data_IF_508027359388
#
_entry.id   IF_508027359388
#
_cell.length_a   1.000
_cell.length_b   1.000
_cell.length_c   1.000
_cell.angle_alpha   90.00
_cell.angle_beta   90.00
_cell.angle_gamma   90.00
#
_symmetry.space_group_name_H-M   'P 1'
#
loop_
_entity.id
_entity.type
_entity.pdbx_description
1 polymer ?
#
# COMPACT_ATOMS: atom_id res chain seq x y z
N UNK A 1 27.78 20.99 72.07
CA UNK A 1 28.17 19.74 71.95
C UNK A 1 26.86 18.43 71.19
N UNK A 2 26.42 18.67 69.98
CA UNK A 2 26.27 17.46 69.48
C UNK A 2 26.69 17.45 68.24
N UNK A 3 27.58 16.51 68.05
CA UNK A 3 28.52 16.27 66.66
C UNK A 3 26.80 16.06 65.54
N UNK A 4 26.40 16.07 64.69
CA UNK A 4 26.08 15.45 63.45
C UNK A 4 26.96 15.24 62.25
N UNK A 5 26.39 13.83 62.10
CA UNK A 5 27.62 13.48 61.19
C UNK A 5 27.02 13.53 59.89
N UNK A 6 27.94 14.13 58.98
CA UNK A 6 27.70 13.44 57.48
C UNK A 6 27.61 11.78 57.28
N UNK A 7 26.72 11.26 56.84
CA UNK A 7 26.89 9.88 56.00
C UNK A 7 26.00 10.34 54.82
N UNK A 8 26.61 10.70 53.71
CA UNK A 8 25.84 10.75 52.57
C UNK A 8 26.65 9.44 51.47
N UNK A 9 25.38 8.49 51.43
CA UNK A 9 26.05 7.12 50.88
C UNK A 9 25.78 7.91 49.45
N UNK A 10 26.93 8.06 48.42
CA UNK A 10 27.13 8.15 46.40
C UNK A 10 25.85 6.77 46.65
N UNK A 11 25.41 6.56 45.72
CA UNK A 11 24.31 5.86 44.80
C UNK A 11 25.26 6.35 43.46
N UNK A 12 26.12 5.43 43.55
CA UNK A 12 26.69 6.05 41.51
C UNK A 12 25.56 5.40 40.72
N UNK A 13 24.33 5.87 40.18
CA UNK A 13 24.19 5.12 39.11
C UNK A 13 24.89 4.95 38.04
N UNK A 14 25.04 3.75 38.07
CA UNK A 14 25.89 3.41 36.55
C UNK A 14 24.78 3.05 35.83
N UNK A 15 24.55 4.26 34.69
CA UNK A 15 23.77 4.13 33.37
C UNK A 15 24.51 3.33 32.61
N UNK A 16 24.61 1.80 32.75
CA UNK A 16 24.77 1.05 31.60
C UNK A 16 23.96 1.77 30.28
N UNK A 17 24.20 2.63 29.45
CA UNK A 17 23.86 2.74 27.79
C UNK A 17 24.18 1.47 27.44
N UNK A 18 23.30 0.22 27.22
CA UNK A 18 23.29 -0.65 26.53
C UNK A 18 23.22 0.37 25.14
N UNK A 19 24.55 0.12 24.75
CA UNK A 19 24.64 0.34 23.15
C UNK A 19 24.03 -0.68 22.64
N UNK A 20 22.65 -0.94 21.89
CA UNK A 20 22.31 -1.72 21.12
C UNK A 20 23.04 -1.62 20.15
N UNK A 21 24.29 -2.74 19.78
CA UNK A 21 24.47 -2.42 18.31
C UNK A 21 23.43 -3.07 17.64
N UNK A 22 23.36 -1.92 16.86
CA UNK A 22 22.66 -1.70 15.29
C UNK A 22 23.14 -3.28 14.75
N UNK A 23 22.55 -4.49 14.61
CA UNK A 23 22.91 -5.18 13.67
C UNK A 23 22.93 -4.93 12.36
N UNK A 24 24.30 -4.80 12.03
CA UNK A 24 24.11 -4.49 10.37
C UNK A 24 23.47 -5.21 9.33
N UNK A 25 22.38 -5.13 9.32
CA UNK A 25 21.29 -5.50 8.07
C UNK A 25 22.08 -5.36 6.76
N UNK A 26 22.46 -6.27 6.38
CA UNK A 26 22.71 -6.19 4.69
C UNK A 26 22.28 -5.19 3.81
N UNK A 27 22.29 -4.30 3.37
CA UNK A 27 21.91 -3.74 2.45
C UNK A 27 20.69 -4.41 1.43
N UNK A 28 19.66 -4.43 1.29
CA UNK A 28 18.80 -5.07 0.63
C UNK A 28 19.31 -4.60 -1.09
N UNK A 29 19.00 -5.98 -1.53
CA UNK A 29 19.30 -6.46 -2.62
C UNK A 29 18.66 -5.29 -4.08
N UNK A 30 19.13 -4.84 -4.96
CA UNK A 30 18.83 -3.79 -5.87
C UNK A 30 18.47 -4.70 -7.17
N UNK A 31 17.43 -5.02 -7.81
CA UNK A 31 17.43 -5.52 -8.99
C UNK A 31 16.32 -4.85 -9.83
N UNK A 32 17.25 -4.56 -11.24
CA UNK A 32 16.11 -3.21 -12.33
C UNK A 32 15.75 -4.21 -13.43
N UNK A 33 14.35 -3.92 -13.96
CA UNK A 33 14.19 -4.30 -14.84
C UNK A 33 15.11 -3.53 -15.90
N UNK A 34 15.87 -4.24 -16.53
CA UNK A 34 16.42 -3.46 -18.14
C UNK A 34 16.01 -3.47 -19.34
N UNK A 35 14.97 -3.95 -19.61
CA UNK A 35 13.93 -3.83 -20.59
C UNK A 35 14.80 -4.41 -22.01
N UNK A 36 14.40 -5.49 -21.99
CA UNK A 36 14.50 -6.05 -23.37
C UNK A 36 13.30 -6.89 -23.60
N UNK A 37 13.23 -7.16 -25.11
CA UNK A 37 12.31 -8.02 -26.15
C UNK A 37 11.09 -8.43 -25.72
N UNK A 38 10.88 -8.23 -24.07
CA UNK A 38 8.78 -8.76 -23.82
C UNK A 38 8.95 -8.10 -22.42
N UNK A 39 7.74 -8.05 -22.32
CA UNK A 39 7.16 -7.50 -21.39
C UNK A 39 7.17 -8.55 -19.73
N UNK A 40 7.42 -9.88 -20.14
CA UNK A 40 6.70 -10.99 -19.29
C UNK A 40 7.39 -11.10 -17.80
N UNK A 41 6.95 -10.43 -16.70
CA UNK A 41 7.71 -11.05 -15.49
C UNK A 41 9.13 -11.55 -15.29
N UNK A 42 8.76 -13.07 -15.37
CA UNK A 42 9.37 -14.35 -15.14
C UNK A 42 10.63 -14.44 -16.29
N UNK A 43 10.83 -13.53 -17.36
CA UNK A 43 12.04 -13.57 -18.21
C UNK A 43 13.03 -13.49 -17.46
N UNK A 44 14.32 -13.63 -18.18
CA UNK A 44 15.77 -13.11 -17.88
C UNK A 44 16.06 -11.46 -17.95
N UNK A 45 15.24 -10.63 -17.56
CA UNK A 45 15.28 -9.12 -17.81
C UNK A 45 15.62 -8.38 -16.64
N UNK A 46 16.36 -9.17 -15.43
CA UNK A 46 16.45 -8.70 -13.85
C UNK A 46 18.18 -8.86 -13.75
N UNK A 47 18.35 -7.69 -13.46
CA UNK A 47 19.62 -7.13 -13.69
C UNK A 47 19.82 -7.14 -12.20
N UNK A 48 21.24 -7.30 -11.22
CA UNK A 48 22.06 -7.56 -9.95
C UNK A 48 22.70 -6.36 -9.98
N UNK A 49 22.59 -5.92 -9.14
CA UNK A 49 23.87 -4.64 -8.66
C UNK A 49 25.35 -5.43 -8.56
N UNK A 50 25.54 -6.76 -7.79
CA UNK A 50 26.31 -7.15 -6.88
C UNK A 50 27.07 -8.52 -7.79
N UNK A 51 26.32 -9.12 -9.13
CA UNK A 51 26.81 -9.84 -9.48
C UNK A 51 27.33 -10.24 -10.95
N UNK A 52 28.53 -10.38 -11.01
CA UNK A 52 29.05 -11.15 -12.36
C UNK A 52 28.55 -11.58 -13.56
N UNK A 53 27.24 -11.95 -12.63
CA UNK A 53 26.62 -13.19 -13.99
C UNK A 53 25.12 -12.39 -14.40
N UNK A 54 25.30 -11.92 -15.30
CA UNK A 54 24.53 -10.62 -15.99
C UNK A 54 22.82 -11.02 -16.04
N UNK A 55 22.34 -12.20 -16.06
CA UNK A 55 21.04 -12.39 -16.52
C UNK A 55 20.82 -14.02 -15.80
N UNK A 56 19.49 -13.36 -14.73
CA UNK A 56 19.11 -14.58 -14.21
C UNK A 56 17.08 -14.39 -14.48
N UNK A 57 16.66 -15.03 -14.72
CA UNK A 57 14.91 -15.29 -14.59
C UNK A 57 14.06 -14.79 -13.55
N UNK A 58 13.17 -14.11 -13.99
CA UNK A 58 12.44 -13.58 -13.39
C UNK A 58 11.75 -14.16 -11.72
N UNK A 59 12.10 -15.63 -11.85
CA UNK A 59 11.90 -16.46 -10.45
C UNK A 59 12.96 -15.55 -9.33
N UNK A 60 14.29 -15.20 -9.74
CA UNK A 60 15.10 -14.88 -8.77
C UNK A 60 14.79 -13.40 -8.18
N UNK A 61 14.14 -12.79 -8.70
CA UNK A 61 13.40 -11.39 -8.69
C UNK A 61 12.72 -11.67 -7.34
N UNK A 62 11.76 -12.90 -7.02
CA UNK A 62 10.73 -13.06 -6.28
C UNK A 62 10.35 -12.37 -5.42
N UNK A 63 9.10 -12.51 -5.73
CA UNK A 63 8.02 -11.27 -5.12
C UNK A 63 6.80 -12.23 -5.29
N UNK A 64 7.01 -13.98 -5.42
CA UNK A 64 5.78 -14.75 -5.49
C UNK A 64 6.65 -15.75 -4.66
N UNK A 65 6.20 -15.82 -3.66
CA UNK A 65 6.45 -17.56 -3.02
C UNK A 65 5.15 -18.10 -2.49
N UNK A 66 4.93 -19.10 -2.50
CA UNK A 66 3.81 -20.32 -1.87
C UNK A 66 3.01 -19.61 -0.64
N UNK A 67 4.14 -19.00 0.32
CA UNK A 67 3.22 -18.91 1.64
C UNK A 67 4.17 -17.91 2.34
N UNK A 68 5.38 -17.25 1.87
CA UNK A 68 6.35 -16.77 2.96
C UNK A 68 7.08 -15.57 2.18
N UNK A 69 6.79 -14.99 0.95
CA UNK A 69 7.12 -14.00 0.43
C UNK A 69 9.02 -14.83 -0.15
N UNK A 70 10.12 -13.49 -0.31
CA UNK A 70 11.11 -14.02 -0.83
C UNK A 70 12.12 -13.83 0.42
N UNK A 71 12.97 -15.17 0.40
CA UNK A 71 14.16 -14.77 1.07
C UNK A 71 15.12 -13.13 1.20
N UNK A 72 14.81 -12.53 1.47
CA UNK A 72 15.86 -10.99 1.38
C UNK A 72 14.78 -9.76 0.98
N UNK A 73 15.11 -8.52 1.72
CA UNK A 73 14.82 -7.37 1.55
C UNK A 73 15.14 -7.15 0.06
N UNK A 74 14.53 -6.79 -1.04
CA UNK A 74 14.52 -6.29 -2.21
C UNK A 74 13.92 -5.42 -2.85
N UNK A 75 14.82 -4.32 -3.49
CA UNK A 75 14.34 -2.94 -4.17
C UNK A 75 14.42 -2.91 -5.46
N UNK A 76 12.69 -2.97 -5.91
CA UNK A 76 12.90 -3.20 -7.43
C UNK A 76 12.67 -2.38 -8.01
N UNK A 77 13.39 -2.10 -8.95
CA UNK A 77 12.86 -0.63 -10.02
C UNK A 77 12.96 -1.22 -11.66
N UNK A 78 11.54 -0.43 -11.64
CA UNK A 78 11.05 -0.68 -13.51
C UNK A 78 11.16 0.50 -13.64
N UNK A 79 11.76 0.92 -14.91
CA UNK A 79 12.29 2.29 -15.23
C UNK A 79 12.32 2.12 -17.01
N UNK A 80 12.60 3.44 -17.57
CA UNK A 80 13.12 3.23 -18.83
C UNK A 80 11.88 3.29 -19.76
N UNK A 81 10.24 3.47 -19.31
CA UNK A 81 9.34 3.55 -19.85
C UNK A 81 8.70 2.35 -19.87
N UNK A 82 9.45 0.55 -19.52
CA UNK A 82 9.43 -0.37 -19.42
C UNK A 82 7.77 -0.97 -19.28
N UNK A 83 7.17 -2.15 -20.17
CA UNK A 83 5.78 -1.84 -18.98
C UNK A 83 5.85 -3.76 -18.93
N UNK A 84 6.15 -4.22 -17.52
CA UNK A 84 6.09 -5.27 -17.04
C UNK A 84 4.53 -6.17 -16.49
N UNK A 85 4.38 -7.09 -17.03
CA UNK A 85 3.80 -7.70 -16.81
C UNK A 85 3.72 -8.87 -15.70
N UNK A 86 3.02 -8.34 -14.72
CA UNK A 86 3.18 -9.96 -13.81
C UNK A 86 1.82 -10.45 -14.40
N UNK A 87 1.67 -11.83 -15.12
CA UNK A 87 0.90 -12.87 -15.63
C UNK A 87 0.87 -13.52 -14.51
N UNK A 88 -0.16 -14.14 -13.57
CA UNK A 88 -0.29 -15.17 -12.78
C UNK A 88 0.24 -16.25 -13.13
N UNK A 89 -0.82 -16.71 -14.09
CA UNK A 89 -0.80 -18.05 -14.75
C UNK A 89 0.03 -18.93 -14.80
N UNK A 90 1.78 -17.72 -15.59
CA UNK A 90 2.83 -18.15 -15.49
C UNK A 90 3.37 -19.06 -14.29
N UNK A 91 2.60 -18.83 -13.11
CA UNK A 91 3.56 -19.05 -11.70
C UNK A 91 3.18 -20.11 -10.81
N UNK A 92 2.43 -20.89 -11.99
CA UNK A 92 1.75 -21.88 -11.21
C UNK A 92 3.05 -23.09 -10.63
N UNK A 93 3.46 -23.38 -9.72
CA UNK A 93 4.45 -24.63 -9.55
C UNK A 93 4.24 -25.71 -9.45
N UNK A 94 5.50 -26.48 -9.32
CA UNK A 94 5.07 -28.28 -9.89
C UNK A 94 4.08 -29.11 -9.41
N UNK A 95 3.60 -27.99 -7.73
CA UNK A 95 2.87 -28.83 -6.62
C UNK A 95 1.40 -28.20 -7.24
N UNK A 96 1.36 -27.60 -8.52
CA UNK A 96 -0.32 -27.02 -8.92
C UNK A 96 -0.61 -25.78 -8.18
N UNK A 97 0.16 -25.33 -6.85
CA UNK A 97 -0.32 -24.01 -5.80
C UNK A 97 0.25 -22.68 -7.38
N UNK A 98 -1.21 -22.24 -6.56
CA UNK A 98 -1.14 -20.20 -7.06
C UNK A 98 -0.62 -19.63 -6.88
N UNK A 99 0.47 -18.47 -6.99
CA UNK A 99 1.24 -18.02 -6.09
C UNK A 99 0.84 -16.39 -6.75
N UNK A 100 0.38 -15.94 -5.26
CA UNK A 100 0.30 -14.48 -5.66
C UNK A 100 1.25 -13.54 -5.60
N UNK A 101 0.93 -12.44 -5.98
CA UNK A 101 2.20 -11.53 -5.76
C UNK A 101 2.08 -10.81 -4.47
N UNK A 102 3.09 -11.21 -4.02
CA UNK A 102 3.44 -10.81 -2.23
C UNK A 102 5.16 -10.44 -2.40
N UNK A 103 4.79 -8.71 -2.29
CA UNK A 103 6.03 -7.76 -1.74
C UNK A 103 6.60 -8.25 -0.72
N UNK A 104 6.43 -9.67 -0.06
CA UNK A 104 7.15 -9.95 1.60
C UNK A 104 8.05 -10.03 1.69
N UNK A 105 8.80 -9.53 2.63
CA UNK A 105 10.50 -9.19 3.11
C UNK A 105 10.19 -10.37 4.11
N UNK A 106 10.88 -11.57 4.60
CA UNK A 106 10.89 -12.03 5.68
C UNK A 106 12.67 -12.01 6.46
N UNK A 107 13.34 -10.85 5.59
CA UNK A 107 14.72 -10.60 6.44
C UNK A 107 15.36 -9.23 5.36
N UNK A 108 14.28 -8.06 6.22
CA UNK A 108 14.60 -6.41 6.06
C UNK A 108 14.03 -6.09 5.21
N UNK A 109 13.93 -4.30 4.95
CA UNK A 109 12.90 -3.62 4.30
C UNK A 109 13.61 -3.96 2.75
N UNK A 110 12.01 -3.80 2.17
CA UNK A 110 12.34 -3.94 0.81
C UNK A 110 10.97 -3.20 -0.13
N UNK A 111 10.80 -2.80 -1.02
CA UNK A 111 10.10 -1.38 -1.75
C UNK A 111 9.95 -2.16 -3.36
N UNK A 112 9.23 -1.56 -4.20
CA UNK A 112 8.77 -1.22 -5.15
C UNK A 112 9.12 0.09 -5.78
N UNK A 113 9.93 0.60 -7.28
CA UNK A 113 10.04 1.62 -7.67
C UNK A 113 9.52 1.69 -9.22
N UNK A 114 8.64 2.38 -9.71
CA UNK A 114 8.45 2.56 -11.09
C UNK A 114 8.41 3.75 -11.16
N UNK A 115 9.54 4.16 -12.91
CA UNK A 115 9.30 5.69 -12.98
C UNK A 115 9.72 5.94 -14.46
N UNK A 116 9.65 7.11 -14.93
CA UNK A 116 10.07 7.05 -16.20
C UNK A 116 9.19 6.79 -17.77
N UNK A 117 7.98 6.77 -16.99
CA UNK A 117 6.43 6.45 -17.86
C UNK A 117 6.41 4.85 -17.43
N UNK A 118 7.35 4.04 -17.20
CA UNK A 118 7.05 2.77 -16.84
C UNK A 118 5.86 2.06 -16.30
N UNK A 119 5.20 0.62 -16.60
CA UNK A 119 4.48 0.47 -15.53
C UNK A 119 4.73 -1.14 -15.16
N UNK A 120 3.93 -1.66 -13.92
CA UNK A 120 4.06 -3.47 -13.75
C UNK A 120 2.24 -3.29 -13.94
N UNK A 121 1.65 -4.25 -14.52
CA UNK A 121 0.41 -4.62 -14.72
C UNK A 121 0.35 -5.87 -14.30
N UNK A 122 -0.24 -6.34 -13.17
CA UNK A 122 -0.52 -7.57 -12.34
C UNK A 122 -1.85 -8.11 -12.89
N UNK A 123 -1.96 -9.22 -13.55
CA UNK A 123 -3.08 -9.69 -14.23
C UNK A 123 -3.72 -10.60 -13.04
N UNK A 124 -4.22 -10.79 -12.86
CA UNK A 124 -5.50 -12.23 -12.20
C UNK A 124 -6.04 -12.20 -12.94
N UNK A 125 -6.18 -13.49 -13.19
CA UNK A 125 -7.06 -14.34 -14.56
C UNK A 125 -8.29 -14.64 -13.29
N UNK A 126 -9.39 -14.55 -13.82
CA UNK A 126 -10.23 -15.29 -12.94
C UNK A 126 -11.08 -16.67 -12.81
N UNK A 127 -9.84 -17.30 -13.07
CA UNK A 127 -9.76 -19.29 -13.34
C UNK A 127 -10.49 -19.53 -12.17
N UNK A 128 -11.39 -19.85 -11.99
CA UNK A 128 -11.82 -20.54 -10.98
C UNK A 128 -10.61 -21.55 -10.47
N UNK A 129 -10.38 -21.90 -9.39
CA UNK A 129 -9.50 -23.21 -8.82
C UNK A 129 -10.42 -23.74 -8.37
N UNK A 130 -11.04 -24.57 -9.34
CA UNK A 130 -12.12 -25.92 -9.17
C UNK A 130 -11.56 -27.05 -8.17
N UNK A 131 -10.36 -27.26 -7.88
CA UNK A 131 -9.64 -28.12 -7.43
C UNK A 131 -10.04 -27.88 -5.79
N UNK A 132 -9.86 -26.50 -5.13
CA UNK A 132 -10.14 -26.20 -3.70
C UNK A 132 -11.63 -26.39 -3.40
N UNK A 133 -12.48 -25.90 -4.51
CA UNK A 133 -13.66 -25.14 -4.05
C UNK A 133 -13.99 -24.04 -3.09
N UNK A 134 -12.84 -23.31 -3.39
CA UNK A 134 -12.40 -21.93 -3.14
C UNK A 134 -13.16 -21.03 -4.13
N UNK A 135 -14.19 -20.16 -3.40
CA UNK A 135 -14.39 -19.14 -4.43
C UNK A 135 -14.12 -18.40 -5.63
N UNK A 136 -14.90 -18.35 -6.74
CA UNK A 136 -14.31 -18.08 -8.26
C UNK A 136 -13.98 -16.45 -7.67
N UNK A 137 -13.48 -15.68 -6.88
CA UNK A 137 -13.46 -14.52 -7.04
C UNK A 137 -11.59 -13.79 -6.62
N UNK A 138 -11.54 -13.15 -7.63
CA UNK A 138 -10.50 -12.54 -7.88
C UNK A 138 -9.22 -12.91 -6.78
N UNK A 139 -7.98 -13.18 -6.93
CA UNK A 139 -7.26 -13.67 -6.09
C UNK A 139 -6.35 -12.13 -5.40
N UNK A 140 -6.32 -12.07 -3.75
CA UNK A 140 -5.97 -10.76 -3.72
C UNK A 140 -4.42 -10.51 -4.11
N UNK A 141 -4.15 -9.38 -4.47
CA UNK A 141 -2.41 -8.94 -4.18
C UNK A 141 -1.96 -8.16 -3.28
N UNK A 142 -1.12 -8.92 -2.38
CA UNK A 142 -1.08 -8.09 -1.45
C UNK A 142 0.94 -7.50 -1.88
N UNK A 143 0.57 -6.26 -0.87
CA UNK A 143 2.19 -5.70 -0.95
C UNK A 143 1.94 -5.38 0.28
N UNK A 144 3.20 -5.96 1.03
CA UNK A 144 3.91 -6.11 2.43
C UNK A 144 5.18 -5.50 2.09
N UNK A 145 5.59 -4.16 1.35
CA UNK A 145 6.66 -3.85 1.12
C UNK A 145 6.44 -2.26 2.54
N UNK A 146 7.97 -2.42 2.48
CA UNK A 146 8.57 -1.22 3.44
C UNK A 146 8.08 0.57 2.32
N UNK A 147 8.25 0.29 0.81
CA UNK A 147 7.66 1.61 0.44
C UNK A 147 7.20 0.93 -1.41
N UNK A 148 6.52 1.89 -1.78
CA UNK A 148 5.88 1.96 -3.31
C UNK A 148 5.91 3.01 -3.97
N UNK A 149 7.08 3.15 -4.67
CA UNK A 149 7.51 4.62 -5.04
C UNK A 149 6.58 4.59 -6.70
N UNK A 150 5.76 5.28 -6.87
CA UNK A 150 5.37 5.71 -8.88
C UNK A 150 5.92 6.95 -8.48
N UNK A 151 6.63 7.29 -9.23
CA UNK A 151 7.50 8.07 -10.26
C UNK A 151 7.24 8.43 -11.59
N UNK A 152 6.34 9.14 -11.67
CA UNK A 152 5.95 9.14 -13.37
C UNK A 152 5.65 7.69 -13.59
N UNK A 153 5.21 6.87 -12.61
CA UNK A 153 5.14 5.05 -13.03
C UNK A 153 3.88 4.89 -12.97
N UNK A 154 3.38 3.47 -13.51
CA UNK A 154 2.20 2.75 -13.10
C UNK A 154 2.00 1.70 -12.49
N UNK A 155 1.63 1.18 -11.51
CA UNK A 155 1.11 -0.03 -10.57
C UNK A 155 -0.21 0.20 -11.79
N UNK A 156 -0.50 -1.42 -12.54
CA UNK A 156 -2.00 -1.45 -12.69
C UNK A 156 -2.22 -2.98 -12.14
N UNK A 157 -3.32 -3.06 -11.61
CA UNK A 157 -4.16 -4.15 -11.48
C UNK A 157 -4.94 -5.05 -12.49
N UNK A 158 -5.28 -5.54 -12.99
CA UNK A 158 -6.21 -5.70 -14.05
C UNK A 158 -6.43 -7.14 -13.64
N UNK A 159 -8.65 -7.21 -13.67
CA UNK A 159 -8.69 -7.74 -14.13
C UNK A 159 -9.12 -8.17 -15.83
N UNK A 160 -9.01 -9.49 -16.16
CA UNK A 160 -9.31 -9.92 -17.02
C UNK A 160 -10.38 -10.10 -17.47
N UNK A 161 -11.83 -10.06 -17.59
CA UNK A 161 -13.28 -10.31 -18.05
C UNK A 161 -13.28 -11.17 -19.05
N UNK A 162 -12.19 -11.21 -20.16
CA UNK A 162 -12.60 -12.06 -21.30
C UNK A 162 -11.62 -13.38 -21.27
N UNK A 163 -10.94 -13.19 -19.88
CA UNK A 163 -10.50 -14.72 -19.64
C UNK A 163 -11.38 -15.86 -19.77
N UNK A 164 -11.11 -16.27 -21.51
CA UNK A 164 -12.01 -17.45 -21.81
C UNK A 164 -11.40 -18.28 -22.49
N UNK A 165 -11.62 -19.65 -21.71
CA UNK A 165 -11.15 -20.84 -22.63
C UNK A 165 -10.88 -22.08 -21.59
N UNK A 166 -10.42 -22.96 -21.49
CA UNK A 166 -10.26 -23.96 -20.79
C UNK A 166 -9.26 -24.08 -19.86
N UNK A 167 -8.81 -23.91 -18.81
CA UNK A 167 -7.98 -24.39 -17.91
C UNK A 167 -7.14 -25.34 -18.08
N UNK A 168 -5.59 -24.81 -18.56
CA UNK A 168 -4.83 -25.98 -19.24
C UNK A 168 -4.62 -27.09 -18.62
N UNK A 169 -4.73 -27.08 -16.98
CA UNK A 169 -4.50 -27.61 -16.02
C UNK A 169 -5.70 -28.82 -15.53
N UNK A 170 -6.56 -28.33 -15.81
CA UNK A 170 -7.98 -28.88 -15.29
C UNK A 170 -8.80 -29.06 -16.61
N UNK A 171 -8.57 -28.40 -17.77
CA UNK A 171 -9.52 -28.60 -18.81
C UNK A 171 -11.11 -28.17 -18.61
N UNK A 172 -11.65 -27.60 -17.42
CA UNK A 172 -12.45 -27.34 -17.22
C UNK A 172 -12.90 -25.74 -18.05
N UNK A 173 -14.15 -25.35 -18.57
CA UNK A 173 -14.11 -23.72 -19.17
C UNK A 173 -13.91 -22.55 -17.66
N UNK A 174 -12.70 -22.04 -18.15
CA UNK A 174 -13.09 -20.49 -16.97
C UNK A 174 -14.15 -19.56 -17.39
N UNK A 175 -14.91 -19.28 -16.03
CA UNK A 175 -16.00 -18.38 -16.55
C UNK A 175 -15.29 -16.87 -16.15
N UNK A 176 -16.24 -15.99 -16.80
CA UNK A 176 -15.95 -14.85 -16.50
C UNK A 176 -16.36 -14.33 -15.32
N UNK A 177 -15.05 -14.35 -14.31
CA UNK A 177 -15.20 -13.34 -12.82
C UNK A 177 -15.47 -12.36 -13.25
N UNK A 178 -16.42 -12.04 -11.89
CA UNK A 178 -16.97 -10.59 -11.70
C UNK A 178 -16.52 -10.17 -10.88
N UNK A 179 -15.28 -9.71 -9.99
CA UNK A 179 -14.65 -9.43 -9.33
C UNK A 179 -13.19 -9.70 -9.85
N UNK A 180 -12.19 -7.89 -9.49
CA UNK A 180 -10.95 -7.80 -9.92
C UNK A 180 -10.26 -8.89 -7.93
N UNK A 181 -10.65 -8.35 -7.24
CA UNK A 181 -10.80 -8.88 -6.02
C UNK A 181 -9.90 -7.60 -5.41
N UNK A 182 -9.04 -7.66 -4.11
CA UNK A 182 -8.37 -6.67 -3.48
C UNK A 182 -6.91 -6.47 -4.22
N UNK A 183 -6.38 -4.75 -4.10
CA UNK A 183 -4.55 -4.78 -3.74
C UNK A 183 -4.70 -4.10 -2.36
N UNK A 184 -3.85 -5.21 -1.67
CA UNK A 184 -4.16 -4.58 -0.25
C UNK A 184 -2.42 -4.85 0.09
N UNK A 185 -2.75 -3.28 1.27
CA UNK A 185 -1.37 -3.21 2.00
C UNK A 185 -1.03 -3.33 3.20
N UNK A 186 0.13 -3.74 3.44
CA UNK A 186 0.49 -4.28 5.09
C UNK A 186 -0.86 -5.47 5.71
N UNK A 187 -0.76 -6.08 4.67
CA UNK A 187 -1.60 -7.44 5.36
C UNK A 187 -1.32 -8.56 5.95
N UNK A 188 0.30 -8.96 6.08
CA UNK A 188 1.05 -9.97 6.68
C UNK A 188 1.59 -9.30 8.08
N UNK A 189 0.63 -9.77 9.09
CA UNK A 189 1.26 -10.33 10.38
C UNK A 189 1.27 -11.43 10.79
N UNK A 190 2.37 -11.93 10.40
CA UNK A 190 3.12 -13.46 10.49
C UNK A 190 3.93 -14.10 11.09
N UNK A 191 4.00 -14.15 12.56
CA UNK A 191 4.78 -14.69 13.37
C UNK A 191 4.62 -16.47 12.78
N UNK A 192 5.40 -16.90 12.23
CA UNK A 192 5.53 -18.15 11.68
C UNK A 192 4.59 -19.28 12.74
N UNK A 193 3.61 -19.65 12.70
CA UNK A 193 2.74 -20.39 13.88
C UNK A 193 3.66 -21.61 13.76
N UNK A 194 4.68 -22.25 12.82
CA UNK A 194 5.10 -23.24 12.70
C UNK A 194 6.72 -23.30 13.50
N UNK A 195 6.90 -21.93 13.73
CA UNK A 195 8.28 -21.85 14.71
C UNK A 195 7.97 -21.90 15.80
N UNK A 196 7.76 -23.44 16.36
CA UNK A 196 7.01 -23.70 17.33
C UNK A 196 8.46 -24.40 18.74
N UNK A 197 9.32 -23.67 18.12
CA UNK A 197 10.89 -23.66 18.83
C UNK A 197 11.21 -22.31 19.60
N UNK A 198 10.09 -21.58 19.74
CA UNK A 198 10.22 -20.65 20.93
C UNK A 198 10.88 -19.69 20.12
N UNK A 199 12.09 -19.80 19.69
CA UNK A 199 13.36 -18.88 18.87
C UNK A 199 12.72 -17.98 18.35
N UNK A 200 12.63 -16.24 18.81
CA UNK A 200 11.86 -15.06 18.48
C UNK A 200 12.38 -14.84 17.39
N UNK A 201 12.83 -15.32 16.84
CA UNK A 201 13.44 -15.05 15.04
C UNK A 201 12.58 -13.58 14.96
N UNK A 202 13.21 -12.33 15.35
CA UNK A 202 12.95 -11.00 15.01
C UNK A 202 12.66 -10.84 14.06
N UNK A 203 12.03 -11.46 12.94
CA UNK A 203 11.49 -11.12 11.51
C UNK A 203 11.36 -9.36 11.64
N UNK A 204 11.73 -8.21 11.61
CA UNK A 204 11.34 -7.22 11.73
C UNK A 204 10.42 -6.85 10.54
N UNK A 205 9.59 -6.56 10.50
CA UNK A 205 8.51 -6.65 9.53
C UNK A 205 8.50 -5.14 9.27
N UNK A 206 8.10 -4.48 8.44
CA UNK A 206 7.95 -2.92 7.99
C UNK A 206 6.56 -2.84 9.04
N UNK A 207 6.93 -1.96 10.45
CA UNK A 207 6.08 -1.55 10.76
C UNK A 207 5.20 0.03 10.33
N UNK A 208 5.67 0.18 9.54
CA UNK A 208 6.18 1.19 8.10
C UNK A 208 5.68 0.92 6.57
N UNK A 209 4.88 1.32 6.29
CA UNK A 209 4.23 0.95 4.75
C UNK A 209 4.38 2.28 3.87
N UNK A 210 4.82 2.95 3.19
CA UNK A 210 5.18 4.12 2.16
C UNK A 210 4.52 3.85 1.30
N UNK A 211 3.39 4.26 0.56
CA UNK A 211 2.98 4.61 -1.03
C UNK A 211 3.18 5.98 -1.33
N UNK A 212 3.58 6.52 -2.34
CA UNK A 212 4.32 7.53 -3.11
C UNK A 212 4.02 7.33 -4.42
N UNK A 213 3.39 8.75 -4.72
CA UNK A 213 2.71 8.72 -6.25
C UNK A 213 3.71 10.38 -6.37
N UNK A 214 4.19 10.37 -7.41
CA UNK A 214 4.94 11.73 -7.79
C UNK A 214 4.82 11.68 -9.30
N UNK A 215 5.48 12.86 -9.33
CA UNK A 215 5.31 13.64 -11.23
C UNK A 215 4.39 12.76 -12.36
N UNK A 216 3.26 12.55 -11.19
CA UNK A 216 2.27 11.78 -12.82
C UNK A 216 1.91 10.33 -12.24
N UNK A 217 2.84 9.77 -10.98
CA UNK A 217 2.47 8.29 -10.78
C UNK A 217 1.34 8.19 -10.25
N UNK A 218 0.56 6.97 -10.89
CA UNK A 218 -0.64 6.12 -11.07
C UNK A 218 -0.89 4.53 -10.20
N UNK A 219 -1.74 4.78 -9.00
CA UNK A 219 -2.31 3.33 -9.71
C UNK A 219 -3.77 3.40 -10.27
N UNK A 220 -4.14 1.96 -10.83
CA UNK A 220 -5.13 1.58 -11.40
C UNK A 220 -5.27 0.27 -11.29
N UNK A 221 -6.74 0.03 -10.01
CA UNK A 221 -6.99 -1.24 -9.81
C UNK A 221 -8.70 -1.40 -10.50
N UNK A 222 -8.79 -2.51 -10.86
CA UNK A 222 -9.92 -3.32 -11.26
C UNK A 222 -10.61 -3.78 -10.08
N UNK A 223 -10.53 -3.17 -8.84
CA UNK A 223 -10.97 -3.69 -7.92
C UNK A 223 -10.92 -3.24 -6.52
N UNK A 224 -10.86 -4.23 -5.47
CA UNK A 224 -10.67 -3.13 -4.17
C UNK A 224 -9.17 -2.61 -3.84
N UNK A 225 -9.05 -1.74 -3.22
CA UNK A 225 -7.73 -1.13 -2.40
C UNK A 225 -7.84 -1.16 -0.68
N UNK A 226 -7.07 -2.29 -0.73
CA UNK A 226 -7.33 -2.16 1.05
C UNK A 226 -6.07 -1.53 2.17
N UNK A 227 -6.32 -1.03 2.92
CA UNK A 227 -5.35 -0.66 3.79
C UNK A 227 -5.26 -1.17 5.66
N UNK A 228 -4.75 -2.44 5.30
CA UNK A 228 -4.52 -2.78 6.93
C UNK A 228 -4.68 -4.26 6.48
N UNK A 229 -4.88 -5.58 7.40
CA UNK A 229 -4.87 -6.90 7.76
C UNK A 229 -6.03 -7.44 7.57
N UNK A 230 -5.93 -8.93 6.43
CA UNK A 230 -6.83 -9.35 5.98
C UNK A 230 -7.21 -10.82 6.92
N UNK A 231 -6.25 -11.48 7.74
CA UNK A 231 -6.69 -12.96 7.94
C UNK A 231 -7.46 -12.97 9.35
N UNK A 232 -8.18 -14.08 9.39
CA UNK A 232 -9.28 -15.06 9.57
C UNK A 232 -8.34 -14.28 11.43
N UNK A 233 -9.49 -14.77 12.16
CA UNK A 233 -9.46 -14.15 13.92
C UNK A 233 -8.22 -15.34 13.83
N UNK A 234 -6.92 -15.26 14.19
CA UNK A 234 -6.14 -15.86 14.84
C UNK A 234 -5.43 -15.27 16.25
N UNK A 235 -6.42 -15.92 17.43
CA UNK A 235 -7.06 -15.85 18.79
C UNK A 235 -5.41 -15.39 19.63
N UNK A 236 -4.32 -15.66 18.97
CA UNK A 236 -2.79 -15.66 19.34
C UNK A 236 -1.75 -15.34 18.68
N UNK A 237 -2.15 -14.21 17.73
CA UNK A 237 -1.01 -13.14 17.38
C UNK A 237 -0.87 -12.04 18.20
N UNK A 238 1.13 -12.25 18.32
CA UNK A 238 0.93 -11.04 18.91
C UNK A 238 1.07 -9.72 17.48
N UNK A 239 0.01 -8.73 17.66
CA UNK A 239 -0.51 -7.75 16.63
C UNK A 239 1.40 -6.40 16.91
N UNK A 240 1.49 -6.20 16.38
CA UNK A 240 2.25 -5.06 16.01
C UNK A 240 1.56 -3.83 15.51
N UNK A 241 2.04 -2.52 16.48
CA UNK A 241 1.28 -1.29 15.79
C UNK A 241 1.71 -1.07 13.91
N UNK A 242 1.19 -0.41 13.10
CA UNK A 242 1.33 0.19 12.36
C UNK A 242 1.06 1.26 11.45
N UNK A 243 1.76 1.85 10.51
CA UNK A 243 1.67 3.15 10.22
C UNK A 243 1.76 2.80 8.34
N UNK A 244 0.34 2.82 7.33
CA UNK A 244 0.68 3.15 6.09
C UNK A 244 0.21 4.10 5.77
N UNK A 245 1.24 4.99 5.02
CA UNK A 245 0.78 6.21 4.64
C UNK A 245 0.58 5.86 3.46
N UNK A 246 0.35 6.61 2.41
CA UNK A 246 -0.05 7.07 1.13
C UNK A 246 -0.05 8.69 0.58
N UNK A 247 1.16 8.75 -0.06
CA UNK A 247 1.58 10.29 -0.01
C UNK A 247 1.27 10.26 -1.70
N UNK A 248 0.67 11.67 -2.08
CA UNK A 248 0.12 12.07 -3.14
C UNK A 248 0.54 13.16 -4.03
N UNK A 249 1.60 13.63 -4.90
CA UNK A 249 2.23 14.75 -5.33
C UNK A 249 2.40 15.09 -6.84
N UNK A 250 0.87 14.96 -7.37
CA UNK A 250 1.12 15.10 -8.95
C UNK A 250 0.59 13.58 -9.37
N UNK A 251 0.11 13.01 -8.33
CA UNK A 251 0.03 11.15 -8.82
C UNK A 251 -2.04 10.71 -8.53
N UNK A 252 -2.27 10.14 -8.92
CA UNK A 252 -3.81 9.40 -9.65
C UNK A 252 -3.83 7.95 -8.50
N UNK A 253 -4.93 8.10 -7.63
CA UNK A 253 -5.81 6.56 -7.54
C UNK A 253 -6.62 6.47 -8.28
N UNK A 254 -7.44 5.45 -9.50
CA UNK A 254 -8.55 5.28 -9.75
C UNK A 254 -9.02 3.57 -9.48
N UNK A 255 -9.66 3.74 -8.49
CA UNK A 255 -10.76 2.40 -8.28
C UNK A 255 -11.77 2.14 -9.36
N UNK A 256 -11.90 3.03 -10.26
CA UNK A 256 -13.39 3.08 -11.33
C UNK A 256 -13.03 1.20 -12.28
N UNK A 257 -12.43 0.61 -12.02
CA UNK A 257 -12.34 -0.42 -12.71
C UNK A 257 -12.76 -2.08 -11.94
N UNK A 258 -13.75 -2.50 -12.73
CA UNK A 258 -14.16 -3.84 -12.51
C UNK A 258 -15.66 -3.52 -12.13
N UNK A 259 -16.52 -4.24 -11.03
CA UNK A 259 -18.11 -4.36 -10.64
C UNK A 259 -17.68 -4.78 -9.54
N UNK A 260 -17.39 -4.19 -8.53
CA UNK A 260 -17.89 -4.19 -7.09
C UNK A 260 -19.32 -4.77 -6.13
N UNK A 261 -20.01 -4.33 -7.13
CA UNK A 261 -21.74 -4.13 -6.83
C UNK A 261 -22.23 -5.33 -7.19
N UNK A 262 -21.93 -6.28 -7.63
CA UNK A 262 -22.11 -7.91 -7.49
C UNK A 262 -21.66 -8.60 -5.68
N UNK A 263 -22.16 -8.24 -4.98
CA UNK A 263 -22.44 -8.63 -3.41
C UNK A 263 -22.86 -10.33 -4.19
N UNK A 264 -21.67 -11.12 -4.56
CA UNK A 264 -22.06 -12.51 -5.31
C UNK A 264 -22.98 -13.60 -4.03
N UNK A 265 -23.24 -14.34 -4.96
CA UNK A 265 -24.42 -15.36 -4.14
C UNK A 265 -23.81 -16.13 -3.44
N UNK A 266 -22.66 -16.07 -2.86
CA UNK A 266 -21.65 -16.94 -2.25
C UNK A 266 -21.86 -15.93 -0.40
N UNK A 267 -22.84 -16.12 0.50
CA UNK A 267 -22.64 -15.45 1.68
C UNK A 267 -21.61 -16.03 2.04
N UNK A 268 -20.53 -16.52 1.91
CA UNK A 268 -19.22 -16.95 2.54
C UNK A 268 -18.38 -16.02 1.67
N UNK A 269 -18.57 -15.13 0.86
CA UNK A 269 -17.46 -14.15 0.07
C UNK A 269 -17.12 -13.05 0.83
N UNK A 270 -16.17 -12.63 1.00
CA UNK A 270 -15.52 -12.23 2.07
C UNK A 270 -15.20 -10.60 1.64
N UNK A 271 -15.82 -10.10 0.43
CA UNK A 271 -15.94 -9.21 -0.40
C UNK A 271 -16.35 -7.92 0.12
N UNK A 272 -16.27 -6.55 0.52
CA UNK A 272 -16.40 -5.48 1.25
C UNK A 272 -17.38 -5.24 0.00
N UNK A 273 -18.62 -3.89 0.00
CA UNK A 273 -18.92 -3.37 -0.91
C UNK A 273 -18.72 -1.81 -1.19
N UNK A 274 -17.13 -1.96 -1.52
CA UNK A 274 -16.53 -0.49 -1.91
C UNK A 274 -15.12 -0.85 -2.24
N UNK A 275 -14.75 0.28 -2.97
CA UNK A 275 -13.53 0.36 -3.65
C UNK A 275 -12.19 0.41 -2.72
N UNK A 276 -12.16 1.58 -1.41
CA UNK A 276 -11.36 2.00 -0.81
C UNK A 276 -12.11 1.59 0.85
N UNK A 277 -11.00 0.48 1.57
CA UNK A 277 -10.97 -0.10 2.77
C UNK A 277 -9.84 0.33 3.36
N UNK A 278 -10.33 0.51 4.64
CA UNK A 278 -9.33 0.37 5.82
C UNK A 278 -9.94 -0.55 7.17
N UNK A 279 -9.18 -1.17 6.99
CA UNK A 279 -9.67 -2.63 8.26
C UNK A 279 -8.48 -2.40 9.24
N UNK A 280 -9.50 -2.08 10.35
CA UNK A 280 -8.87 -2.03 11.85
C UNK A 280 -9.02 -3.53 12.59
N UNK A 281 -8.07 -4.34 12.89
CA UNK A 281 -8.61 -5.45 13.91
C UNK A 281 -8.60 -4.95 15.27
N UNK A 282 -9.78 -5.40 16.05
CA UNK A 282 -10.22 -4.28 17.52
C UNK A 282 -8.19 -4.86 18.27
N UNK A 283 -8.39 -3.60 18.65
CA UNK A 283 -6.80 -3.62 19.72
C UNK A 283 -5.45 -3.29 19.10
N UNK A 284 -5.88 -2.43 17.94
CA UNK A 284 -4.23 -2.21 17.25
C UNK A 284 -4.32 -0.52 17.26
N UNK A 285 -3.42 0.01 17.51
CA UNK A 285 -3.08 1.21 17.14
C UNK A 285 -2.37 1.43 15.51
N UNK A 286 -3.14 0.94 14.55
CA UNK A 286 -2.77 0.92 13.42
C UNK A 286 -3.16 2.44 12.75
N UNK A 287 -2.06 3.14 11.92
CA UNK A 287 -2.36 4.48 11.72
C UNK A 287 -2.45 4.34 10.02
N UNK A 288 -3.29 5.16 9.45
CA UNK A 288 -3.72 5.41 8.18
C UNK A 288 -3.24 6.46 8.01
N UNK A 289 -3.16 7.13 6.38
CA UNK A 289 -2.62 8.67 6.13
C UNK A 289 -2.93 8.14 4.50
N UNK A 290 -3.26 9.30 3.82
CA UNK A 290 -3.61 9.46 2.50
C UNK A 290 -3.50 10.94 2.73
N UNK A 291 -2.31 11.34 2.20
CA UNK A 291 -1.36 13.04 2.38
C UNK A 291 -1.39 13.16 0.90
N UNK A 292 -1.89 14.32 0.44
CA UNK A 292 -1.59 14.80 -0.45
C UNK A 292 -1.06 16.50 -0.12
N UNK A 293 0.18 16.25 -1.03
CA UNK A 293 1.14 17.51 -0.33
C UNK A 293 1.50 17.63 -1.90
N UNK A 294 0.82 17.94 -3.08
CA UNK A 294 0.63 18.04 -4.20
C UNK A 294 -0.82 18.43 -4.73
N UNK A 295 -0.92 18.51 -5.92
CA UNK A 295 -2.16 17.96 -6.75
C UNK A 295 -2.35 16.35 -6.79
N UNK A 296 -3.48 16.31 -7.25
CA UNK A 296 -3.68 14.59 -7.67
C UNK A 296 -5.59 14.45 -7.35
N UNK A 297 -5.55 13.20 -7.18
CA UNK A 297 -6.99 12.77 -7.40
C UNK A 297 -7.28 11.15 -6.52
N UNK A 298 -8.47 10.86 -5.82
CA UNK A 298 -8.66 9.30 -5.85
C UNK A 298 -10.15 9.33 -6.39
N UNK A 299 -9.87 8.21 -7.46
CA UNK A 299 -11.79 7.79 -7.96
C UNK A 299 -12.00 6.69 -7.56
N UNK A 300 -13.52 6.58 -7.23
CA UNK A 300 -14.12 5.10 -6.39
C UNK A 300 -15.30 5.37 -7.47
N UNK A 301 -15.80 4.24 -7.91
CA UNK A 301 -17.13 3.73 -8.45
C UNK A 301 -18.38 3.39 -7.28
N UNK A 302 -17.92 2.61 -6.64
CA UNK A 302 -18.62 1.79 -5.01
C UNK A 302 -18.42 2.20 -4.01
N UNK A 303 -18.31 3.88 -3.35
CA UNK A 303 -17.97 3.91 -2.19
C UNK A 303 -16.76 3.98 -0.88
N UNK A 304 -16.59 3.94 -0.15
CA UNK A 304 -15.36 3.92 0.57
C UNK A 304 -16.05 3.28 1.85
N UNK A 305 -15.05 2.00 2.32
CA UNK A 305 -15.47 2.04 3.66
C UNK A 305 -14.14 1.80 4.39
N UNK A 306 -14.57 2.71 6.57
CA UNK A 306 -13.92 2.79 7.13
C UNK A 306 -13.96 2.30 8.48
N UNK A 307 -13.43 0.94 8.38
CA UNK A 307 -13.78 -0.11 9.89
C UNK A 307 -13.31 0.49 11.20
N UNK A 308 -12.66 1.71 10.95
CA UNK A 308 -12.19 2.18 12.37
C UNK A 308 -13.31 3.03 13.11
N UNK A 309 -14.69 3.44 12.53
CA UNK A 309 -15.71 4.10 12.88
C UNK A 309 -16.69 3.14 13.08
N UNK A 310 -16.91 1.36 13.25
CA UNK A 310 -17.57 0.58 13.70
C UNK A 310 -16.97 0.40 15.09
N UNK A 311 -16.87 1.32 15.77
CA UNK A 311 -17.13 0.87 17.22
C UNK A 311 -18.24 0.34 17.96
N UNK A 312 -18.65 -1.32 17.87
CA UNK A 312 -19.58 -1.78 18.16
C UNK A 312 -19.81 -2.97 18.87
N UNK A 313 -19.20 -4.43 18.68
CA UNK A 313 -19.63 -5.02 19.32
C UNK A 313 -18.10 -6.24 19.13
N UNK A 314 -17.65 -6.39 20.66
CA UNK A 314 -16.51 -7.28 20.32
C UNK A 314 -16.50 -9.11 20.14
N UNK A 315 -17.41 -8.65 18.97
CA UNK A 315 -16.62 -10.51 18.26
C UNK A 315 -16.08 -9.39 16.56
N UNK A 316 -14.62 -9.64 16.80
CA UNK A 316 -13.84 -8.68 15.84
C UNK A 316 -14.16 -9.07 14.65
N UNK A 317 -14.08 -7.92 13.74
CA UNK A 317 -14.90 -7.66 12.50
C UNK A 317 -14.37 -8.42 11.22
N UNK A 318 -13.37 -9.46 11.66
CA UNK A 318 -13.24 -11.15 10.77
C UNK A 318 -13.44 -12.37 11.38
N UNK A 319 -14.05 -12.51 12.62
CA UNK A 319 -14.36 -13.38 13.24
C UNK A 319 -15.36 -14.53 12.85
N UNK A 320 -15.12 -15.13 11.42
CA UNK A 320 -15.68 -16.51 11.31
C UNK A 320 -16.65 -16.47 10.91
N UNK A 321 -17.99 -15.85 10.62
CA UNK A 321 -18.85 -15.50 10.05
C UNK A 321 -19.51 -14.13 9.88
N UNK A 322 -19.44 -13.56 8.56
CA UNK A 322 -19.69 -12.79 8.55
C UNK A 322 -21.09 -12.49 8.23
N UNK A 323 -21.79 -12.00 9.37
CA UNK A 323 -23.44 -11.80 9.75
C UNK A 323 -23.62 -11.49 7.97
N UNK A 324 -25.06 -12.23 7.83
CA UNK A 324 -25.32 -11.36 6.48
C UNK A 324 -25.81 -9.35 6.38
N UNK A 325 -25.47 -8.95 7.51
CA UNK A 325 -25.85 -7.68 7.79
C UNK A 325 -24.65 -6.73 7.69
N UNK A 326 -23.32 -7.58 7.00
CA UNK A 326 -22.88 -6.23 6.48
C UNK A 326 -22.79 -5.69 5.29
N UNK A 327 -23.85 -5.91 4.75
CA UNK A 327 -25.00 -5.30 3.62
C UNK A 327 -24.67 -3.53 4.14
N UNK A 328 -24.47 -3.61 5.08
CA UNK A 328 -25.52 -2.16 6.12
C UNK A 328 -23.58 -1.56 6.33
N UNK A 329 -22.48 -1.99 6.25
CA UNK A 329 -21.30 -0.93 6.43
C UNK A 329 -21.73 0.60 6.69
N UNK A 330 -21.51 0.97 7.02
CA UNK A 330 -21.35 2.69 7.09
C UNK A 330 -20.72 3.16 6.01
N UNK A 331 -20.47 2.97 4.90
CA UNK A 331 -20.02 3.81 3.71
C UNK A 331 -19.51 5.08 4.57
N UNK A 332 -18.53 5.44 4.05
CA UNK A 332 -18.05 7.31 4.09
C UNK A 332 -17.62 7.71 3.35
N UNK A 333 -18.30 9.23 3.29
CA UNK A 333 -17.52 10.18 2.62
C UNK A 333 -16.23 10.38 2.85
N UNK A 334 -15.28 11.08 1.73
CA UNK A 334 -14.03 11.75 1.96
C UNK A 334 -14.15 12.85 2.84
N UNK A 335 -14.89 13.46 2.97
CA UNK A 335 -14.81 14.59 4.33
C UNK A 335 -14.92 13.58 5.58
N UNK A 336 -15.90 12.34 6.02
CA UNK A 336 -15.26 11.78 7.00
C UNK A 336 -14.19 11.01 7.06
N UNK A 337 -13.23 10.70 6.19
CA UNK A 337 -11.54 10.24 6.06
C UNK A 337 -11.20 11.71 7.00
N UNK A 338 -11.39 12.86 6.18
CA UNK A 338 -10.70 14.27 6.81
C UNK A 338 -10.74 14.49 8.25
N UNK A 339 -12.59 14.31 8.90
CA UNK A 339 -12.75 14.46 9.68
C UNK A 339 -11.64 13.23 11.02
N UNK A 340 -11.37 12.32 10.66
CA UNK A 340 -10.92 11.25 11.39
C UNK A 340 -9.13 11.35 11.48
N UNK A 341 -9.02 12.36 10.42
CA UNK A 341 -7.05 12.23 10.45
C UNK A 341 -6.58 10.93 9.55
N UNK A 342 -7.75 10.42 8.76
CA UNK A 342 -7.27 9.50 7.55
C UNK A 342 -6.63 9.89 6.11
N UNK A 343 -7.71 11.24 5.49
CA UNK A 343 -7.38 12.06 4.45
C UNK A 343 -6.80 13.49 4.94
N UNK A 344 -5.65 13.72 4.37
CA UNK A 344 -4.62 14.73 4.82
C UNK A 344 -4.29 15.87 3.92
N UNK A 345 -4.07 16.92 4.30
CA UNK A 345 -3.43 18.15 3.25
C UNK A 345 -2.24 18.48 3.90
N UNK A 346 -0.88 17.86 3.57
CA UNK A 346 0.22 18.61 4.48
C UNK A 346 0.54 18.34 5.11
N UNK A 347 -0.06 16.63 5.65
CA UNK A 347 -0.59 16.57 7.21
C UNK A 347 -1.44 17.22 7.97
N UNK A 348 -2.39 17.95 7.65
CA UNK A 348 -3.13 18.98 8.04
C UNK A 348 -4.56 18.00 7.71
N UNK A 349 -5.48 17.97 8.78
CA UNK A 349 -6.66 17.09 8.58
C UNK A 349 -7.94 18.25 9.53
N UNK A 350 -8.99 17.42 9.34
CA UNK A 350 -10.41 18.06 10.22
C UNK A 350 -10.05 18.18 11.85
N UNK A 351 -8.87 16.89 12.15
CA UNK A 351 -8.81 17.45 13.94
C UNK A 351 -7.14 18.40 14.03
N UNK A 352 -7.07 18.77 13.07
CA UNK A 352 -6.24 20.11 13.31
C UNK A 352 -7.30 21.16 13.40
N UNK A 353 -8.73 21.23 12.85
CA UNK A 353 -9.51 22.34 12.90
C UNK A 353 -9.76 23.01 11.28
N UNK A 354 -8.72 22.15 10.98
CA UNK A 354 -9.02 23.06 8.99
C UNK A 354 -10.23 22.65 8.25
N UNK A 355 -10.52 23.55 7.66
CA UNK A 355 -11.63 23.01 6.75
C UNK A 355 -11.30 22.34 5.23
N UNK A 356 -12.40 21.11 5.02
CA UNK A 356 -12.35 20.15 3.60
C UNK A 356 -12.02 20.61 2.93
N UNK A 357 -13.08 21.84 2.75
CA UNK A 357 -13.28 22.35 1.01
C UNK A 357 -12.31 23.12 0.55
N UNK A 358 -11.47 23.47 1.91
CA UNK A 358 -9.93 24.32 1.25
C UNK A 358 -9.30 23.97 0.72
N UNK A 359 -8.71 22.52 0.81
CA UNK A 359 -7.77 21.76 0.30
C UNK A 359 -8.63 20.66 -1.18
N UNK A 360 -9.49 20.36 -0.81
CA UNK A 360 -10.45 19.59 -1.93
C UNK A 360 -11.54 20.11 -2.20
N UNK A 361 -11.85 19.22 -3.54
CA UNK A 361 -12.97 19.28 -4.38
C UNK A 361 -13.75 18.08 -3.94
N UNK A 362 -14.90 17.67 -4.09
CA UNK A 362 -15.73 16.78 -4.32
C UNK A 362 -16.48 16.23 -5.41
N UNK A 363 -16.36 15.85 -6.58
CA UNK A 363 -17.06 15.52 -8.12
C UNK A 363 -17.76 13.95 -7.73
N UNK A 364 -19.18 13.86 -8.83
CA UNK A 364 -19.55 13.04 -8.70
C UNK A 364 -20.69 12.64 -7.72
N UNK A 365 -21.31 11.52 -7.67
CA UNK A 365 -22.37 10.90 -6.66
C UNK A 365 -21.87 10.09 -5.14
N UNK A 366 -21.81 10.29 -4.19
CA UNK A 366 -21.29 9.42 -3.34
C UNK A 366 -22.22 8.07 -3.00
N UNK A 367 -21.64 7.11 -2.80
CA UNK A 367 -21.52 5.93 -3.42
C UNK A 367 -22.12 5.92 -4.91
N UNK A 368 -21.76 6.63 -5.95
CA UNK A 368 -22.28 5.99 -7.17
C UNK A 368 -20.89 6.37 -8.00
N UNK A 369 -20.82 6.19 -9.58
CA UNK A 369 -19.69 6.00 -10.20
C UNK A 369 -19.19 6.83 -9.83
N UNK A 370 -17.87 7.15 -10.59
CA UNK A 370 -16.90 8.48 -10.51
C UNK A 370 -17.07 9.14 -9.77
N UNK A 371 -17.18 9.04 -8.39
CA UNK A 371 -16.88 10.03 -6.71
C UNK A 371 -15.37 9.93 -6.75
N UNK A 372 -15.51 10.89 -7.25
CA UNK A 372 -13.64 11.99 -7.49
C UNK A 372 -13.35 12.75 -6.39
N UNK A 373 -12.47 12.79 -5.19
CA UNK A 373 -11.86 13.36 -4.78
C UNK A 373 -10.56 13.95 -5.33
N UNK A 374 -10.55 15.63 -5.62
CA UNK A 374 -9.55 16.23 -6.29
C UNK A 374 -8.73 17.14 -5.21
N UNK A 375 -7.11 17.01 -5.16
CA UNK A 375 -6.60 18.19 -4.53
C UNK A 375 -6.63 19.33 -5.13
N UNK A 376 -7.02 20.35 -4.68
CA UNK A 376 -6.23 21.99 -4.48
C UNK A 376 -4.61 22.42 -4.41
N UNK A 377 -4.47 21.70 -3.67
CA UNK A 377 -3.36 21.85 -3.14
C UNK A 377 -2.49 22.05 -4.27
N UNK A 378 -1.29 23.03 -4.26
CA UNK A 378 -0.43 22.95 -5.32
C UNK A 378 0.94 22.69 -5.04
N UNK A 379 1.41 22.16 -6.43
CA UNK A 379 3.32 21.88 -6.68
C UNK A 379 3.87 22.92 -5.89
N UNK A 380 4.59 23.01 -4.81
CA UNK A 380 5.41 24.08 -4.23
C UNK A 380 5.04 25.23 -4.07
N UNK A 381 3.89 25.53 -3.30
CA UNK A 381 2.88 26.52 -2.50
C UNK A 381 3.19 25.77 -1.05
N UNK A 382 4.33 25.59 -0.48
CA UNK A 382 5.04 25.84 0.90
C UNK A 382 4.45 26.03 1.89
N UNK A 383 4.08 27.31 1.64
CA UNK A 383 2.99 28.24 2.96
C UNK A 383 1.54 27.94 2.80
N UNK A 384 1.10 27.02 1.79
CA UNK A 384 -0.28 27.50 1.93
C UNK A 384 -1.15 28.03 1.61
N UNK A 385 -0.22 28.99 1.03
CA UNK A 385 -1.23 29.85 0.57
C UNK A 385 -2.27 30.42 -0.57
N UNK A 386 -2.34 29.03 -1.61
CA UNK A 386 -3.21 29.09 -2.46
C UNK A 386 -2.63 29.45 -3.76
N UNK A 387 -0.97 29.98 -3.49
CA UNK A 387 -0.67 30.78 -4.43
C UNK A 387 1.06 30.50 -4.39
N UNK A 388 1.92 29.92 -5.65
CA UNK A 388 3.32 29.71 -5.54
C UNK A 388 4.24 30.94 -5.86
N UNK A 389 4.90 31.11 -5.04
CA UNK A 389 5.50 32.64 -5.20
C UNK A 389 6.68 32.23 -4.46
N UNK A 390 7.22 33.65 -3.99
CA UNK A 390 8.90 33.75 -3.62
C UNK A 390 8.96 33.71 -1.93
N UNK A 391 7.71 33.73 -1.50
CA UNK A 391 7.38 32.85 0.39
C UNK A 391 7.64 31.76 -0.01
N UNK A 392 6.80 30.60 -0.91
CA UNK A 392 7.17 29.63 -0.58
C UNK A 392 8.47 29.43 -1.22
N UNK A 393 9.47 29.87 -1.92
CA UNK A 393 10.91 29.32 -2.05
C UNK A 393 11.83 29.90 -0.74
N UNK A 394 11.37 30.45 0.15
CA UNK A 394 11.75 31.13 1.43
C UNK A 394 11.49 29.95 2.45
N UNK A 395 10.15 29.11 2.58
CA UNK A 395 9.72 28.23 3.29
C UNK A 395 10.92 26.65 2.86
N UNK A 396 10.73 26.59 1.84
CA UNK A 396 11.88 25.65 1.22
C UNK A 396 13.02 25.93 1.76
N UNK A 397 13.82 26.75 1.59
CA UNK A 397 15.08 27.56 1.87
C UNK A 397 15.24 26.87 3.25
N UNK A 398 14.39 27.44 4.25
CA UNK A 398 14.28 27.18 5.76
C UNK A 398 14.33 25.53 6.31
N UNK A 399 13.88 25.12 4.83
CA UNK A 399 13.86 23.10 5.27
C UNK A 399 12.34 23.22 6.00
N UNK A 400 11.10 24.25 5.30
CA UNK A 400 9.87 23.86 5.85
C UNK A 400 9.25 23.32 4.91
N UNK A 401 9.96 23.17 3.50
CA UNK A 401 8.89 22.13 2.76
C UNK A 401 8.94 20.93 3.17
N UNK A 402 8.03 20.06 2.47
CA UNK A 402 7.71 18.50 2.65
C UNK A 402 9.05 17.21 2.88
N UNK A 403 9.89 18.12 2.29
CA UNK A 403 11.36 17.29 1.69
C UNK A 403 12.37 18.27 1.76
N UNK A 404 12.38 18.97 2.98
CA UNK A 404 13.68 20.17 3.40
C UNK A 404 14.87 20.47 2.51
N UNK A 405 14.66 21.28 1.57
CA UNK A 405 15.87 21.73 1.19
C UNK A 405 15.89 20.38 -0.46
N UNK A 406 14.89 19.96 -0.80
CA UNK A 406 15.72 18.61 -2.06
C UNK A 406 15.32 19.29 -3.23
N UNK A 407 15.96 18.58 -4.24
CA UNK A 407 15.98 19.15 -5.78
C UNK A 407 14.62 19.43 -5.81
N UNK A 408 13.46 18.06 -5.45
CA UNK A 408 12.90 18.38 -6.27
C UNK A 408 11.37 18.87 -5.75
N UNK A 409 11.68 19.42 -4.44
CA UNK A 409 10.69 20.55 -4.46
C UNK A 409 11.20 22.10 -4.78
N UNK A 410 12.13 22.27 -4.95
CA UNK A 410 13.03 23.47 -5.82
C UNK A 410 12.45 23.01 -7.00
N UNK A 411 12.54 22.33 -8.21
CA UNK A 411 11.88 21.81 -9.08
C UNK A 411 10.78 21.77 -9.41
N UNK A 412 9.87 21.23 -7.89
CA UNK A 412 8.03 21.75 -8.53
C UNK A 412 7.75 23.17 -8.07
N UNK A 413 8.93 24.02 -7.20
CA UNK A 413 8.80 25.49 -6.95
C UNK A 413 8.68 26.44 -8.95
N UNK A 414 10.07 25.96 -9.24
CA UNK A 414 10.77 26.65 -10.21
C UNK A 414 9.56 26.34 -11.18
N UNK A 415 8.71 25.49 -11.21
CA UNK A 415 8.03 24.42 -12.55
C UNK A 415 6.37 25.30 -12.06
N UNK A 416 6.06 25.73 -10.96
CA UNK A 416 5.17 26.25 -10.90
C UNK A 416 4.92 27.96 -10.48
N UNK A 417 5.87 28.67 -10.23
CA UNK A 417 6.12 29.92 -9.86
C UNK A 417 4.89 30.67 -10.57
N UNK A 418 4.12 31.72 -9.78
CA UNK A 418 3.28 32.89 -10.14
C UNK A 418 1.92 31.93 -10.45
N UNK A 419 1.80 30.56 -10.34
CA UNK A 419 0.21 30.10 -10.41
C UNK A 419 0.00 29.97 -9.20
N UNK A 420 -1.65 29.86 -9.63
CA UNK A 420 -2.56 30.39 -8.13
C UNK A 420 -3.97 29.86 -8.31
N UNK A 421 -3.97 28.89 -7.40
CA UNK A 421 -5.31 27.92 -7.48
C UNK A 421 -7.16 28.64 -7.70
N UNK A 422 -7.00 29.96 -7.36
CA UNK A 422 -8.12 30.99 -7.23
C UNK A 422 -7.91 31.45 -5.58
N UNK A 423 -8.81 31.75 -5.61
CA UNK A 423 -9.34 32.49 -4.51
C UNK A 423 -9.42 31.49 -3.21
N UNK A 424 -8.77 30.88 -2.80
CA UNK A 424 -9.28 30.00 -1.33
C UNK A 424 -10.75 30.61 -0.39
#
# INVERSE_FOLDING_TARGET
MIKCLCGGAFVAVICFSQTVLAQATDPPWIVTWDGTTSNNWTEGNWTYDDLVNPVQTGATAYVASREWGSKGGRDITIGGGAQVVYDWYNFIDVDGDYRTFHTRVRNGPGGLTITDGASLSIIVDGRIDTLAGSSADGMASEFDAQFLNLDNGTLIRGFDPNASGTDPLTGNPILPGTSGGPLAFGTSQGDDPRNTSGEEQGAQWASESEINLTHGGQIINNGQMWFGYWSAPIVDRKTYDRTITMTINDGTVDLTGGNVNTPKEDPNDDFANADLIFTNYEDLNHTYRINFTGPGSITVDNGIINAHLVSGSGTGPFGSYLPSDWIDLNLVEYEDLWDVGILQAHGLSGLDGETFSDYFTVTGVYNGADYTLTSKVLAGDYALSGNVNGFDFLKWQRGESQDPLSAADFAYWEANFGTSAGPL
#
